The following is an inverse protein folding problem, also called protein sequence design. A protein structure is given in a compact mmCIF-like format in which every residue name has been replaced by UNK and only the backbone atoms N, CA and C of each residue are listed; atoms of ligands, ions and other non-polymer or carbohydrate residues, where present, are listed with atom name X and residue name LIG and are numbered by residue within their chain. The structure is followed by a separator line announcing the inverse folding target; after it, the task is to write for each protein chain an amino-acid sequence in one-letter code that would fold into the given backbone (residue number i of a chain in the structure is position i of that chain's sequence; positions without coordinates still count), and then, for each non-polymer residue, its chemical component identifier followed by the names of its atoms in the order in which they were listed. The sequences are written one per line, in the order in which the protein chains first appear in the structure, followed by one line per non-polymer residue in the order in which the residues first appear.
data_IF_420281764977
#
_entry.id   IF_420281764977
#
_cell.length_a   1.000
_cell.length_b   1.000
_cell.length_c   1.000
_cell.angle_alpha   90.00
_cell.angle_beta   90.00
_cell.angle_gamma   90.00
#
_symmetry.space_group_name_H-M   'P 1'
#
loop_
_entity.id
_entity.type
_entity.pdbx_description
1 polymer ?
#
# COMPACT_ATOMS: atom_id res chain seq x y z
N UNK A 1 0.81 -3.09 84.74
CA UNK A 1 1.72 -3.37 83.65
C UNK A 1 0.51 -3.80 82.40
N UNK A 2 0.29 -3.16 81.18
CA UNK A 2 -0.38 -3.32 80.25
C UNK A 2 0.37 -3.67 79.14
N UNK A 3 0.66 -4.88 78.76
CA UNK A 3 0.89 -5.91 77.44
C UNK A 3 0.44 -5.56 75.78
N UNK A 4 1.03 -4.16 75.34
CA UNK A 4 0.12 -4.26 74.16
C UNK A 4 0.35 -5.02 72.86
N UNK A 5 -0.76 -5.62 72.28
CA UNK A 5 -0.18 -6.45 71.22
C UNK A 5 -0.28 -5.88 70.01
N UNK A 6 1.10 -5.96 69.13
CA UNK A 6 1.16 -5.54 67.88
C UNK A 6 0.34 -6.19 66.93
N UNK A 7 -0.46 -5.78 66.31
CA UNK A 7 -1.47 -6.40 65.78
C UNK A 7 -0.57 -5.96 63.86
N UNK A 8 0.09 -7.45 63.73
CA UNK A 8 1.09 -7.04 62.30
C UNK A 8 -0.54 -7.65 61.08
N UNK A 9 -0.44 -6.44 60.41
CA UNK A 9 -1.19 -6.36 59.44
C UNK A 9 -0.57 -6.79 58.22
N UNK A 10 -0.16 -8.16 57.48
CA UNK A 10 0.43 -8.04 56.17
C UNK A 10 -0.45 -7.67 55.39
N UNK A 11 -0.08 -6.40 54.88
CA UNK A 11 -0.81 -5.86 53.62
C UNK A 11 -0.28 -6.52 52.52
N UNK A 12 -0.60 -7.63 51.89
CA UNK A 12 -0.08 -7.99 50.67
C UNK A 12 -0.93 -6.91 49.40
N UNK A 13 0.12 -6.70 48.91
CA UNK A 13 0.37 -5.42 47.57
C UNK A 13 0.51 -6.27 46.91
N UNK A 14 -1.30 -6.82 46.52
CA UNK A 14 -1.14 -7.63 45.26
C UNK A 14 -0.94 -6.64 43.78
N UNK A 15 0.44 -6.55 43.18
CA UNK A 15 0.72 -5.64 42.12
C UNK A 15 0.18 -6.52 41.00
N UNK A 16 -0.87 -6.27 40.64
CA UNK A 16 -1.71 -6.57 39.16
C UNK A 16 -0.86 -6.16 38.18
N UNK A 17 0.44 -6.71 37.85
CA UNK A 17 0.34 -6.62 36.35
C UNK A 17 -0.83 -6.97 35.25
N UNK A 18 -0.97 -5.73 35.20
CA UNK A 18 -2.21 -5.22 34.05
C UNK A 18 -0.83 -5.47 32.42
N UNK A 19 -1.29 -7.07 32.54
CA UNK A 19 -0.61 -7.38 30.90
C UNK A 19 -1.38 -6.76 29.40
N UNK A 20 -1.57 -5.51 29.60
CA UNK A 20 -2.68 -4.61 28.37
C UNK A 20 -1.66 -5.61 27.48
N UNK A 21 -2.39 -7.03 26.84
CA UNK A 21 -2.10 -7.01 25.43
C UNK A 21 -2.68 -6.05 24.34
N UNK A 22 -1.25 -5.68 24.53
CA UNK A 22 -1.31 -4.61 22.93
C UNK A 22 -1.72 -5.63 22.06
N UNK A 23 -2.96 -5.32 21.27
CA UNK A 23 -3.85 -5.99 20.36
C UNK A 23 -2.84 -5.17 19.30
N UNK A 24 -2.62 -6.76 18.96
CA UNK A 24 -1.76 -6.26 17.39
C UNK A 24 -2.00 -5.76 16.17
N UNK A 25 -2.75 -4.72 16.00
CA UNK A 25 -2.94 -4.05 15.09
C UNK A 25 -2.22 -4.37 13.93
N UNK A 26 -3.21 -5.71 13.24
CA UNK A 26 -2.61 -6.09 12.05
C UNK A 26 -3.80 -5.65 10.89
N UNK A 27 -3.05 -5.12 9.72
CA UNK A 27 -4.25 -4.58 9.01
C UNK A 27 -4.93 -5.97 7.90
N UNK A 28 -5.86 -5.74 7.50
CA UNK A 28 -6.80 -7.47 6.79
C UNK A 28 -5.44 -7.52 5.36
N UNK A 29 -6.16 -8.37 5.47
CA UNK A 29 -5.27 -9.15 3.43
C UNK A 29 -6.51 -8.94 2.63
N UNK A 30 -6.66 -8.37 1.56
CA UNK A 30 -7.31 -7.82 0.20
C UNK A 30 -6.73 -8.41 -1.08
N UNK A 31 -8.30 -8.39 -1.61
CA UNK A 31 -8.26 -8.94 -2.34
C UNK A 31 -8.47 -10.52 -3.08
N UNK A 32 -8.12 -11.72 -3.70
CA UNK A 32 -9.04 -12.81 -4.24
C UNK A 32 -8.63 -13.68 -3.32
N UNK A 33 -9.36 -14.61 -2.71
CA UNK A 33 -8.60 -15.73 -2.28
C UNK A 33 -8.83 -16.94 -2.54
N UNK A 34 -8.11 -17.97 -1.82
CA UNK A 34 -8.88 -19.31 -1.81
C UNK A 34 -9.34 -20.28 -0.39
N UNK A 35 -9.98 -21.05 -0.50
CA UNK A 35 -10.69 -21.56 1.09
C UNK A 35 -9.72 -22.54 0.77
N UNK A 36 -9.37 -23.49 2.04
CA UNK A 36 -8.63 -24.71 2.02
C UNK A 36 -9.16 -24.84 3.16
N UNK A 37 -9.33 -26.43 3.43
CA UNK A 37 -10.13 -27.23 4.54
C UNK A 37 -8.77 -27.96 4.80
N UNK A 38 -8.75 -28.27 6.48
CA UNK A 38 -7.68 -28.74 7.02
C UNK A 38 -8.78 -29.59 8.04
N UNK A 39 -8.17 -31.06 8.17
CA UNK A 39 -8.66 -31.51 9.29
C UNK A 39 -8.08 -32.27 9.93
N UNK A 40 -8.08 -31.47 11.67
CA UNK A 40 -7.43 -31.71 12.40
C UNK A 40 -8.09 -32.12 13.91
N UNK A 41 -7.41 -33.34 14.35
CA UNK A 41 -8.07 -33.77 15.85
C UNK A 41 -9.76 -34.09 15.56
N UNK A 42 -10.31 -34.49 14.54
CA UNK A 42 -12.11 -34.49 13.91
C UNK A 42 -12.80 -33.01 13.86
N UNK A 43 -11.79 -32.19 14.10
CA UNK A 43 -12.29 -30.70 13.68
C UNK A 43 -12.18 -30.49 12.01
N UNK A 44 -12.89 -29.64 11.42
CA UNK A 44 -12.51 -29.27 10.12
C UNK A 44 -12.15 -27.68 10.58
N UNK A 45 -11.12 -26.96 10.38
CA UNK A 45 -10.95 -25.63 10.19
C UNK A 45 -10.85 -25.41 8.47
N UNK A 46 -10.68 -23.91 9.08
CA UNK A 46 -11.04 -23.14 7.39
C UNK A 46 -9.73 -22.49 7.48
N UNK A 47 -9.05 -22.61 6.58
CA UNK A 47 -7.90 -21.78 6.41
C UNK A 47 -7.88 -20.52 5.12
N UNK A 48 -7.80 -19.21 4.84
CA UNK A 48 -8.07 -18.73 3.91
C UNK A 48 -6.67 -18.02 3.07
N UNK A 49 -6.09 -18.19 1.96
CA UNK A 49 -4.98 -18.19 1.02
C UNK A 49 -5.21 -17.03 0.31
N UNK A 50 -5.10 -15.97 0.92
CA UNK A 50 -5.11 -14.44 0.12
C UNK A 50 -3.67 -14.57 -1.19
N UNK A 51 -4.67 -14.12 -2.34
CA UNK A 51 -3.05 -14.15 -3.39
C UNK A 51 -2.21 -12.84 -3.21
N UNK A 52 -1.14 -13.03 -3.65
CA UNK A 52 -0.53 -11.95 -4.37
C UNK A 52 -0.35 -11.30 -4.74
N UNK A 53 0.16 -10.41 -5.43
CA UNK A 53 0.56 -9.50 -6.72
C UNK A 53 1.50 -10.82 -7.62
N UNK A 54 0.95 -10.88 -8.53
CA UNK A 54 1.44 -11.92 -9.93
C UNK A 54 2.76 -11.32 -10.35
N UNK A 55 3.50 -12.30 -10.77
CA UNK A 55 4.65 -11.76 -10.96
C UNK A 55 4.22 -10.77 -12.71
N UNK A 56 5.11 -9.54 -12.67
CA UNK A 56 5.05 -9.21 -14.09
C UNK A 56 6.37 -8.38 -14.63
N UNK A 57 6.53 -7.85 -15.41
CA UNK A 57 7.70 -7.23 -15.79
C UNK A 57 7.45 -6.40 -16.79
N UNK A 58 7.66 -5.04 -16.83
CA UNK A 58 7.35 -3.54 -17.37
C UNK A 58 9.09 -3.23 -17.31
N UNK A 59 9.53 -2.09 -18.24
CA UNK A 59 10.29 -1.24 -18.44
C UNK A 59 9.71 0.27 -17.48
N UNK A 60 11.06 0.62 -16.72
CA UNK A 60 11.11 1.59 -16.14
C UNK A 60 10.97 2.83 -17.08
N UNK A 61 11.36 4.34 -16.69
CA UNK A 61 11.49 5.31 -17.10
C UNK A 61 12.77 5.31 -17.60
N UNK A 62 14.01 4.72 -17.48
CA UNK A 62 15.57 4.45 -17.70
C UNK A 62 15.63 3.48 -18.71
N UNK A 63 14.21 2.79 -19.29
CA UNK A 63 14.69 1.63 -20.03
C UNK A 63 15.09 0.56 -19.59
N UNK A 64 14.96 0.25 -18.25
CA UNK A 64 15.40 -0.75 -17.82
C UNK A 64 14.24 -2.11 -17.34
N UNK A 65 14.64 -3.06 -17.52
CA UNK A 65 13.73 -4.27 -17.43
C UNK A 65 13.38 -4.14 -15.92
N UNK A 66 12.03 -4.32 -15.31
CA UNK A 66 12.33 -4.35 -13.96
C UNK A 66 11.23 -5.95 -13.66
N UNK A 67 10.99 -6.18 -12.08
CA UNK A 67 10.09 -7.25 -12.43
C UNK A 67 9.44 -7.15 -10.76
N UNK A 68 8.76 -7.74 -10.22
CA UNK A 68 8.13 -7.42 -8.77
C UNK A 68 9.26 -8.01 -7.63
N UNK A 69 10.41 -8.59 -8.48
CA UNK A 69 11.60 -8.96 -7.66
C UNK A 69 12.47 -8.02 -7.61
N UNK A 70 12.22 -7.26 -8.21
CA UNK A 70 13.14 -5.68 -8.20
C UNK A 70 12.27 -5.27 -7.19
N UNK A 71 10.91 -5.19 -6.40
CA UNK A 71 11.10 -4.40 -5.70
C UNK A 71 10.77 -5.09 -4.51
N UNK A 72 11.26 -6.41 -4.15
CA UNK A 72 11.01 -7.33 -3.42
C UNK A 72 11.46 -7.24 -1.84
N UNK A 73 10.87 -6.99 -0.77
CA UNK A 73 11.38 -6.75 0.25
C UNK A 73 10.54 -5.42 1.09
N UNK A 74 10.47 -4.77 -0.14
CA UNK A 74 9.45 -3.45 0.45
C UNK A 74 8.12 -3.37 -0.02
N UNK A 75 7.69 -1.93 1.31
CA UNK A 75 6.44 -1.96 1.12
C UNK A 75 5.69 -1.28 -0.04
N UNK A 76 4.96 -1.30 -0.96
CA UNK A 76 4.93 -0.62 -1.91
C UNK A 76 3.40 0.15 -2.17
N UNK A 77 3.35 1.75 -2.39
CA UNK A 77 2.24 2.39 -2.85
C UNK A 77 2.32 2.52 -4.28
N UNK A 78 0.97 2.12 -4.70
CA UNK A 78 0.98 1.67 -5.82
C UNK A 78 -0.25 2.90 -6.56
N UNK A 79 -0.22 3.23 -7.83
CA UNK A 79 -1.25 4.19 -8.56
C UNK A 79 -0.79 3.51 -10.53
N UNK A 80 -2.28 3.73 -11.05
CA UNK A 80 -2.48 3.63 -12.70
C UNK A 80 -3.22 4.87 -12.81
N UNK A 81 -2.48 5.30 -13.81
CA UNK A 81 -2.17 6.90 -14.44
C UNK A 81 -1.96 6.60 -16.04
N UNK A 82 -2.19 7.98 -16.71
CA UNK A 82 -1.54 8.07 -17.91
C UNK A 82 -1.22 9.53 -17.88
N UNK A 83 0.26 9.37 -18.60
CA UNK A 83 0.88 11.03 -18.39
C UNK A 83 0.05 12.39 -19.48
N UNK A 84 -0.92 11.79 -20.66
CA UNK A 84 -1.68 12.88 -20.46
C UNK A 84 -2.89 13.36 -20.19
N UNK A 85 -2.95 12.30 -18.93
CA UNK A 85 -4.66 12.88 -18.30
C UNK A 85 -4.58 14.60 -17.67
N UNK A 86 -5.47 14.80 -18.21
CA UNK A 86 -5.69 16.28 -17.90
C UNK A 86 -6.79 16.25 -16.85
N UNK A 87 -7.23 15.46 -15.94
CA UNK A 87 -8.17 15.94 -15.03
C UNK A 87 -7.65 15.28 -13.45
N UNK A 88 -7.57 13.84 -13.31
CA UNK A 88 -7.32 13.09 -11.96
C UNK A 88 -6.33 13.39 -11.40
N UNK A 89 -5.16 12.51 -12.25
CA UNK A 89 -3.83 12.71 -12.98
C UNK A 89 -3.12 13.50 -12.04
N UNK A 90 -2.96 15.16 -12.34
CA UNK A 90 -2.39 16.22 -11.65
C UNK A 90 -2.50 16.13 -10.38
N UNK A 91 -3.62 16.04 -9.85
CA UNK A 91 -4.13 15.84 -8.40
C UNK A 91 -3.40 15.11 -7.78
N UNK A 92 -3.89 13.62 -8.22
CA UNK A 92 -3.10 12.27 -7.68
C UNK A 92 -1.79 12.45 -7.41
N UNK A 93 -0.77 12.52 -8.34
CA UNK A 93 0.42 12.68 -8.62
C UNK A 93 1.14 13.74 -7.41
N UNK A 94 0.01 14.66 -6.94
CA UNK A 94 0.32 15.70 -5.99
C UNK A 94 0.13 14.94 -4.71
N UNK A 95 -1.17 14.77 -4.54
CA UNK A 95 -1.15 13.48 -3.37
C UNK A 95 0.50 12.50 -2.86
N UNK A 96 0.50 12.13 -3.91
CA UNK A 96 1.41 11.05 -3.82
C UNK A 96 3.02 11.26 -2.90
N UNK A 97 2.98 12.90 -3.83
CA UNK A 97 4.51 13.30 -3.10
C UNK A 97 4.13 13.70 -1.50
N UNK A 98 3.32 14.22 -1.33
CA UNK A 98 2.41 14.53 -0.67
C UNK A 98 2.96 13.53 0.84
N UNK A 99 2.23 12.01 -0.27
CA UNK A 99 2.03 10.41 0.74
C UNK A 99 3.16 10.54 0.83
N UNK A 100 4.57 10.33 0.06
CA UNK A 100 5.99 10.19 -0.01
C UNK A 100 7.04 11.14 1.05
N UNK A 101 5.94 12.55 1.29
CA UNK A 101 7.05 13.64 2.02
C UNK A 101 6.52 12.75 3.71
N UNK A 102 5.18 12.37 3.92
CA UNK A 102 4.78 12.47 5.04
C UNK A 102 5.43 11.01 5.71
N UNK A 103 5.71 10.02 4.69
CA UNK A 103 6.47 8.79 4.72
C UNK A 103 8.25 9.01 4.45
N UNK A 104 8.24 10.02 4.58
CA UNK A 104 10.10 10.41 4.36
C UNK A 104 10.59 8.98 5.33
N UNK A 105 10.67 8.59 6.97
CA UNK A 105 11.10 8.20 7.57
C UNK A 105 11.61 7.10 7.30
N UNK A 106 10.68 6.59 6.37
CA UNK A 106 10.58 5.44 5.92
C UNK A 106 10.97 5.32 4.32
N UNK A 107 11.11 5.70 3.90
CA UNK A 107 11.92 5.99 2.02
C UNK A 107 12.91 4.48 2.26
N UNK A 108 13.50 4.02 2.98
CA UNK A 108 14.80 2.88 2.60
C UNK A 108 13.68 2.18 2.33
N UNK A 109 12.45 1.49 3.13
CA UNK A 109 11.52 0.30 3.10
C UNK A 109 10.72 0.68 1.61
N UNK A 110 10.27 1.67 1.61
CA UNK A 110 8.45 2.38 0.51
C UNK A 110 9.06 2.02 -0.83
N UNK A 111 8.70 1.54 -1.92
CA UNK A 111 8.54 2.00 -3.13
C UNK A 111 7.20 2.21 -3.76
N UNK A 112 7.49 3.61 -4.73
CA UNK A 112 5.85 3.94 -5.08
C UNK A 112 6.71 3.09 -6.41
N UNK A 113 5.15 2.93 -7.09
CA UNK A 113 5.02 1.89 -8.65
C UNK A 113 4.07 2.88 -8.62
N UNK A 114 3.96 3.62 -10.20
CA UNK A 114 3.34 4.29 -11.16
C UNK A 114 2.74 3.65 -12.47
N UNK A 115 2.19 2.72 -12.40
CA UNK A 115 2.02 2.09 -13.75
C UNK A 115 1.18 2.82 -15.03
N UNK A 116 1.36 3.06 -15.84
CA UNK A 116 0.74 3.58 -16.84
C UNK A 116 0.03 2.78 -17.46
N UNK A 117 -1.57 3.27 -17.58
CA UNK A 117 -2.30 2.65 -18.15
C UNK A 117 -2.22 2.81 -19.94
N UNK A 118 -1.77 3.48 -20.77
CA UNK A 118 -1.27 4.10 -21.90
C UNK A 118 0.00 3.60 -22.27
N UNK A 119 0.76 2.36 -22.00
CA UNK A 119 1.77 2.41 -22.97
C UNK A 119 2.60 2.87 -24.25
N UNK A 120 1.30 3.07 -25.26
CA UNK A 120 1.44 3.17 -26.43
C UNK A 120 2.11 4.72 -26.62
N UNK A 121 1.20 5.34 -25.64
CA UNK A 121 1.90 6.93 -25.87
C UNK A 121 2.93 6.98 -24.75
N UNK A 122 3.14 6.64 -23.71
CA UNK A 122 3.84 6.68 -22.60
C UNK A 122 4.57 5.95 -22.58
N UNK A 123 6.08 6.05 -23.59
CA UNK A 123 7.60 5.49 -23.42
C UNK A 123 7.79 5.41 -22.42
N UNK A 124 8.88 5.04 -22.61
CA UNK A 124 9.80 5.33 -21.09
C UNK A 124 10.60 6.59 -21.24
N UNK A 125 10.91 7.05 -22.10
CA UNK A 125 11.55 8.22 -22.11
C UNK A 125 10.72 9.48 -22.18
N UNK A 126 9.10 9.48 -22.61
CA UNK A 126 7.67 10.54 -21.85
C UNK A 126 7.99 10.36 -20.50
N UNK A 127 7.42 8.61 -20.30
CA UNK A 127 7.72 8.68 -18.54
C UNK A 127 8.77 9.49 -17.82
N UNK A 128 10.01 9.75 -18.17
CA UNK A 128 11.61 9.90 -17.35
C UNK A 128 11.22 11.39 -17.85
N UNK A 129 10.32 12.23 -19.42
CA UNK A 129 10.29 13.83 -19.02
C UNK A 129 9.37 13.75 -17.72
N UNK A 130 8.27 12.93 -17.60
CA UNK A 130 6.98 13.16 -17.04
C UNK A 130 7.39 13.58 -15.37
N UNK A 131 8.19 12.25 -15.11
CA UNK A 131 8.77 12.45 -14.01
C UNK A 131 9.83 13.85 -13.47
N UNK A 132 10.56 13.93 -14.77
CA UNK A 132 11.19 14.94 -14.11
C UNK A 132 10.44 16.63 -14.59
N UNK A 133 9.26 16.64 -15.12
CA UNK A 133 8.08 17.69 -15.21
C UNK A 133 7.78 17.62 -13.59
N UNK A 134 7.16 16.70 -13.31
CA UNK A 134 6.67 16.23 -11.86
C UNK A 134 7.54 16.98 -10.39
N UNK A 135 8.88 16.91 -10.59
CA UNK A 135 10.13 17.26 -9.59
C UNK A 135 10.11 16.39 -8.60
N UNK A 136 10.09 14.89 -9.09
CA UNK A 136 9.75 14.11 -8.28
C UNK A 136 11.46 13.47 -8.19
N UNK A 137 12.39 13.51 -7.42
CA UNK A 137 13.70 12.93 -7.08
C UNK A 137 13.81 12.03 -6.40
N UNK A 138 12.98 11.16 -6.01
CA UNK A 138 12.98 9.92 -5.02
C UNK A 138 13.31 8.95 -6.24
N UNK A 139 14.62 8.21 -5.43
CA UNK A 139 14.97 6.92 -6.37
C UNK A 139 14.29 5.69 -6.16
N UNK A 140 13.24 5.85 -4.91
CA UNK A 140 11.91 4.89 -4.68
C UNK A 140 11.14 4.65 -5.48
N UNK A 141 11.03 5.59 -6.57
CA UNK A 141 9.76 5.81 -7.12
C UNK A 141 10.02 5.46 -8.52
N UNK A 142 9.44 4.72 -9.12
CA UNK A 142 9.46 3.83 -10.48
C UNK A 142 8.05 4.20 -11.23
N UNK A 143 8.70 5.18 -12.66
CA UNK A 143 7.23 5.03 -13.71
C UNK A 143 7.43 4.15 -14.44
N UNK A 144 6.47 2.74 -15.01
CA UNK A 144 6.61 1.77 -15.06
C UNK A 144 5.63 1.42 -16.22
N UNK A 145 6.00 1.09 -18.08
CA UNK A 145 5.33 1.25 -19.25
C UNK A 145 5.60 -0.51 -19.69
N UNK A 146 4.50 -1.46 -20.23
CA UNK A 146 4.31 -2.37 -20.26
C UNK A 146 3.20 -2.83 -21.32
N UNK A 147 2.86 -3.92 -20.79
CA UNK A 147 1.69 -4.23 -22.25
C UNK A 147 0.72 -3.67 -21.52
N UNK A 148 -0.41 -3.05 -22.57
CA UNK A 148 -1.44 -2.71 -21.96
C UNK A 148 -2.32 -3.48 -21.44
N UNK A 149 -3.14 -4.15 -22.51
CA UNK A 149 -3.93 -5.25 -21.98
C UNK A 149 -3.73 -6.10 -20.72
N UNK A 150 -2.47 -6.27 -20.15
CA UNK A 150 -2.12 -7.08 -19.23
C UNK A 150 -1.70 -6.14 -17.63
N UNK A 151 -1.57 -4.56 -18.16
CA UNK A 151 -1.27 -3.58 -16.99
C UNK A 151 -2.50 -3.27 -16.33
N UNK A 152 -3.80 -3.16 -17.63
CA UNK A 152 -5.59 -3.00 -16.68
C UNK A 152 -5.78 -4.48 -16.13
N UNK A 153 -5.44 -5.38 -16.70
CA UNK A 153 -6.24 -6.51 -16.16
C UNK A 153 -5.41 -6.63 -14.44
N UNK A 154 -3.94 -6.55 -14.38
CA UNK A 154 -3.09 -6.11 -13.07
C UNK A 154 -3.76 -5.21 -12.01
N UNK A 155 -4.52 -4.22 -12.83
CA UNK A 155 -4.93 -2.94 -11.91
C UNK A 155 -6.22 -3.29 -11.16
N UNK A 156 -7.31 -4.04 -12.10
CA UNK A 156 -8.25 -4.26 -11.53
C UNK A 156 -8.57 -5.41 -11.04
N UNK A 157 -7.61 -6.75 -11.16
CA UNK A 157 -7.96 -7.78 -10.41
C UNK A 157 -6.48 -7.91 -9.56
N UNK A 158 -5.94 -7.28 -8.67
CA UNK A 158 -5.03 -7.45 -8.32
C UNK A 158 -4.78 -6.39 -7.10
N UNK A 159 -4.49 -5.15 -8.64
CA UNK A 159 -4.29 -3.52 -6.97
C UNK A 159 -5.43 -3.63 -6.77
N UNK A 160 -6.82 -3.96 -7.29
CA UNK A 160 -8.00 -3.33 -6.69
C UNK A 160 -8.10 -2.09 -7.39
N UNK A 161 -7.64 -1.21 -8.28
CA UNK A 161 -8.07 0.18 -9.15
C UNK A 161 -8.76 -0.28 -10.32
N UNK A 162 -9.63 0.30 -9.95
CA UNK A 162 -10.29 0.49 -11.91
C UNK A 162 -9.44 0.80 -12.71
N UNK A 163 -8.51 0.50 -13.72
CA UNK A 163 -7.91 1.31 -14.81
C UNK A 163 -8.28 0.42 -16.55
N UNK A 164 -8.65 1.20 -17.28
CA UNK A 164 -8.64 0.72 -18.44
C UNK A 164 -9.25 2.21 -19.75
N UNK A 165 -9.49 1.05 -20.81
CA UNK A 165 -9.88 2.01 -21.72
C UNK A 165 -11.23 2.52 -21.51
N UNK A 166 -11.97 3.85 -21.60
CA UNK A 166 -12.70 4.43 -21.53
C UNK A 166 -13.11 5.36 -22.66
N UNK A 167 -13.77 5.30 -24.16
CA UNK A 167 -13.88 5.88 -24.99
C UNK A 167 -14.62 7.37 -24.87
N UNK A 168 -15.63 7.68 -23.90
CA UNK A 168 -16.19 8.10 -23.07
C UNK A 168 -15.17 9.54 -22.39
N UNK A 169 -14.44 8.80 -21.74
CA UNK A 169 -13.40 10.00 -20.64
C UNK A 169 -12.46 10.58 -21.91
N UNK A 170 -12.08 11.71 -20.61
CA UNK A 170 -11.14 12.41 -21.26
C UNK A 170 -9.60 12.06 -21.53
N UNK A 171 -9.49 11.50 -22.77
CA UNK A 171 -7.84 11.28 -22.97
C UNK A 171 -7.80 9.39 -23.52
N UNK A 172 -9.43 9.02 -23.40
CA UNK A 172 -9.97 7.80 -23.46
C UNK A 172 -9.79 6.79 -23.07
N UNK A 173 -8.96 6.86 -21.71
CA UNK A 173 -8.80 6.28 -20.42
C UNK A 173 -9.57 6.32 -18.86
N UNK A 174 -10.14 5.37 -18.43
CA UNK A 174 -10.74 6.29 -17.09
C UNK A 174 -9.85 5.41 -15.96
N UNK A 175 -9.62 5.92 -14.68
CA UNK A 175 -8.57 5.40 -13.50
C UNK A 175 -9.56 5.89 -12.17
N UNK A 176 -9.57 4.90 -11.38
CA UNK A 176 -10.16 5.56 -10.01
C UNK A 176 -8.92 6.46 -9.38
N UNK A 177 -9.16 7.30 -8.45
CA UNK A 177 -8.29 8.33 -7.90
C UNK A 177 -7.92 7.44 -6.46
N UNK A 178 -7.68 6.34 -6.66
CA UNK A 178 -6.77 5.24 -5.45
C UNK A 178 -5.70 5.14 -5.58
N UNK A 179 -5.04 4.99 -4.60
CA UNK A 179 -3.69 3.98 -4.22
C UNK A 179 -3.98 3.01 -3.48
N UNK A 180 -2.72 1.43 -3.94
CA UNK A 180 -2.69 0.15 -3.41
C UNK A 180 -1.45 0.44 -2.91
N UNK A 181 -1.98 0.06 -1.14
CA UNK A 181 -0.63 -0.64 0.05
C UNK A 181 -1.01 -1.72 -0.53
N UNK A 182 0.69 -2.37 -0.73
CA UNK A 182 1.12 -3.92 -0.83
C UNK A 182 2.25 -3.86 0.54
N UNK A 183 2.21 -5.25 0.62
CA UNK A 183 3.28 -5.77 1.64
C UNK A 183 4.66 -6.03 1.35
N UNK A 184 5.29 -6.23 2.07
CA UNK A 184 6.66 -7.09 2.30
C UNK A 184 6.66 -8.03 1.61
N UNK A 185 5.54 -9.23 1.67
CA UNK A 185 4.92 -10.07 1.24
C UNK A 185 4.57 -10.45 0.08
N UNK A 186 4.00 -9.09 -0.84
CA UNK A 186 3.30 -8.90 -1.57
C UNK A 186 1.71 -8.93 -1.75
N UNK A 187 1.35 -8.70 -0.20
CA UNK A 187 -0.10 -9.41 -0.24
C UNK A 187 -0.70 -7.09 -0.40
N UNK A 188 -1.85 -7.54 -1.32
CA UNK A 188 -2.80 -5.59 -0.93
C UNK A 188 -3.04 -5.97 0.73
N UNK A 189 -2.98 -4.18 1.27
CA UNK A 189 -3.54 -4.29 2.52
C UNK A 189 -4.70 -3.56 3.05
N UNK A 190 -4.59 -2.53 1.53
CA UNK A 190 -5.43 -1.17 1.68
C UNK A 190 -5.58 -0.61 0.35
N UNK A 191 -6.77 0.19 -0.12
CA UNK A 191 -6.71 0.58 -1.14
C UNK A 191 -8.17 1.81 -0.34
N UNK A 192 -7.07 3.23 -1.46
CA UNK A 192 -7.68 4.32 -0.85
C UNK A 192 -7.87 5.02 -1.56
N UNK A 193 -9.09 5.49 -1.85
CA UNK A 193 -9.71 6.49 -2.93
C UNK A 193 -9.25 8.15 -2.47
N UNK A 194 -8.09 8.38 -2.65
CA UNK A 194 -7.72 9.85 -2.13
C UNK A 194 -8.06 10.96 -2.85
N UNK A 195 -8.36 10.53 -4.09
CA UNK A 195 -9.16 11.72 -5.33
C UNK A 195 -10.06 11.61 -5.84
N UNK A 196 -11.41 12.08 -5.45
CA UNK A 196 -12.66 11.69 -5.53
C UNK A 196 -13.19 12.32 -7.40
N UNK A 197 -14.23 10.87 -7.52
CA UNK A 197 -14.66 11.79 -9.27
C UNK A 197 -15.02 13.16 -9.27
N UNK A 198 -15.33 13.86 -8.17
CA UNK A 198 -15.22 15.22 -8.52
C UNK A 198 -14.11 16.16 -7.87
N UNK A 199 -12.96 15.20 -8.40
CA UNK A 199 -11.49 15.87 -8.39
C UNK A 199 -11.47 16.35 -7.25
N UNK A 200 -12.41 16.27 -5.73
CA UNK A 200 -11.72 16.61 -4.10
C UNK A 200 -10.57 15.52 -3.70
N UNK A 201 -10.19 16.49 -2.70
CA UNK A 201 -9.10 15.35 -2.35
C UNK A 201 -9.87 14.96 -0.68
N UNK A 202 -10.01 13.43 -0.38
CA UNK A 202 -10.45 13.05 0.03
C UNK A 202 -9.14 12.35 1.26
N UNK A 203 -9.57 13.72 1.96
CA UNK A 203 -8.43 13.99 3.68
C UNK A 203 -8.35 12.78 4.42
N UNK A 204 -9.47 11.89 4.68
CA UNK A 204 -9.71 10.75 5.47
C UNK A 204 -9.03 9.41 4.83
N UNK A 205 -9.44 9.60 3.15
CA UNK A 205 -8.36 8.37 3.08
C UNK A 205 -6.77 8.64 3.01
N UNK A 206 -6.41 10.12 2.38
CA UNK A 206 -4.95 10.11 2.75
C UNK A 206 -4.61 10.13 4.21
N UNK A 207 -5.38 10.42 5.10
CA UNK A 207 -4.37 9.94 6.36
C UNK A 207 -4.39 8.55 6.47
N UNK A 208 -5.47 7.62 6.10
CA UNK A 208 -5.59 6.51 6.57
C UNK A 208 -4.68 5.81 5.51
N UNK A 209 -4.56 6.10 4.59
CA UNK A 209 -3.38 5.58 3.93
C UNK A 209 -1.54 5.63 4.67
N UNK A 210 -1.52 6.75 5.06
CA UNK A 210 -0.36 7.34 5.91
C UNK A 210 -0.29 6.60 7.05
N UNK A 211 -1.27 6.39 8.15
CA UNK A 211 -1.92 5.47 9.18
C UNK A 211 -1.50 4.13 9.13
N UNK A 212 -1.80 3.51 8.10
CA UNK A 212 -1.59 1.99 7.78
C UNK A 212 -0.59 1.84 6.99
N UNK A 213 0.44 2.37 6.63
CA UNK A 213 1.47 2.07 6.33
C UNK A 213 2.56 2.27 7.46
N UNK A 214 2.03 3.41 8.18
CA UNK A 214 2.87 3.38 9.62
C UNK A 214 2.78 1.94 10.48
N UNK A 215 1.34 1.57 10.53
CA UNK A 215 0.80 0.91 10.83
C UNK A 215 1.61 -0.84 10.45
N UNK A 216 2.15 -0.84 9.33
CA UNK A 216 2.84 -1.88 8.90
C UNK A 216 4.43 -1.92 9.44
N UNK A 217 5.15 -0.88 9.29
CA UNK A 217 6.16 -0.67 9.80
C UNK A 217 6.42 -0.52 11.26
N UNK A 218 5.02 -0.09 12.32
CA UNK A 218 5.71 0.03 13.36
C UNK A 218 5.30 -1.40 14.37
N UNK A 219 4.29 -2.07 14.20
CA UNK A 219 3.69 -3.34 14.31
C UNK A 219 3.91 -4.63 13.76
N UNK A 220 3.80 -4.84 12.33
CA UNK A 220 3.53 -6.22 11.93
C UNK A 220 5.23 -6.31 11.45
N UNK A 221 5.97 -5.11 10.99
CA UNK A 221 7.68 -5.27 11.13
C UNK A 221 8.66 -4.96 12.10
N UNK A 222 8.20 -4.65 13.06
CA UNK A 222 8.97 -3.94 14.07
C UNK A 222 9.95 -2.98 13.63
N UNK A 223 9.79 -1.97 12.90
CA UNK A 223 10.36 -1.17 11.99
C UNK A 223 10.46 0.05 13.19
N UNK A 224 12.01 0.60 13.95
CA UNK A 224 12.13 1.74 13.78
C UNK A 224 12.86 2.82 13.10
N UNK A 225 11.62 3.84 12.79
CA UNK A 225 12.01 4.99 12.26
C UNK A 225 12.97 5.66 12.94
N UNK A 226 13.91 5.77 12.64
CA UNK A 226 15.46 6.64 12.60
C UNK A 226 15.33 7.98 12.03
#
# INVERSE_FOLDING_TARGET
MLKKKINWVFICLILAFSCTEKSQRRLPYLGNYDVSYRQQNGKTTTDTIYQRIPSFTFFNEDSILVTNKTFAGKVWISEFFFASCPSICPIMNTQLKNVAKALEPYQKELQYLSFTIDPTNDTPSKLKAHKAKLGITNQNWAFLSGNEAFTHQLGIENFLIFAGREEEALGGYAHSGAFTLVDKKGYVRGVYEVVQPDLSVNKKEFQRLINDTQTLFTYEYQFDAQ
#
